data_IF_423494157700
#
_entry.id   IF_423494157700
#
_cell.length_a   1.000
_cell.length_b   1.000
_cell.length_c   1.000
_cell.angle_alpha   90.00
_cell.angle_beta   90.00
_cell.angle_gamma   90.00
#
_symmetry.space_group_name_H-M   'P 1'
#
loop_
_entity.id
_entity.type
_entity.pdbx_description
1 polymer ?
#
# COMPACT_ATOMS: atom_id res chain seq x y z
N UNK A 1 -17.57 -18.07 -16.33
CA UNK A 1 -15.91 -18.06 -16.29
C UNK A 1 -15.89 -18.39 -15.18
N UNK A 2 -15.35 -19.51 -14.68
CA UNK A 2 -15.19 -20.06 -13.02
C UNK A 2 -13.65 -19.12 -12.43
N UNK A 3 -14.68 -18.46 -11.26
CA UNK A 3 -13.86 -17.28 -10.30
C UNK A 3 -13.16 -18.49 -9.58
N UNK A 4 -11.54 -18.44 -9.65
CA UNK A 4 -10.71 -19.41 -9.51
C UNK A 4 -10.46 -18.17 -7.56
N UNK A 5 -10.10 -18.69 -6.74
CA UNK A 5 -10.43 -18.26 -5.45
C UNK A 5 -8.75 -17.35 -4.90
N UNK A 6 -8.53 -16.46 -5.27
CA UNK A 6 -7.90 -15.99 -4.98
C UNK A 6 -6.71 -16.22 -4.35
N UNK A 7 -6.68 -16.86 -2.85
CA UNK A 7 -6.17 -17.14 -2.32
C UNK A 7 -4.83 -18.40 -2.52
N UNK A 8 -5.39 -18.91 -3.52
CA UNK A 8 -3.83 -19.48 -4.65
C UNK A 8 -2.54 -18.81 -4.56
N UNK A 9 -3.08 -17.83 -4.63
CA UNK A 9 -2.00 -16.86 -4.71
C UNK A 9 -0.93 -16.69 -3.07
N UNK A 10 -2.04 -16.79 -2.35
CA UNK A 10 -0.77 -16.71 -0.77
C UNK A 10 0.27 -17.71 -0.83
N UNK A 11 1.36 -17.12 -0.42
CA UNK A 11 2.68 -17.86 0.03
C UNK A 11 2.31 -18.17 1.60
N UNK A 12 2.04 -19.66 1.37
CA UNK A 12 1.91 -20.72 2.58
C UNK A 12 3.79 -20.88 2.82
N UNK A 13 4.07 -20.61 4.29
CA UNK A 13 5.41 -21.00 4.76
C UNK A 13 5.50 -22.34 5.57
N UNK A 14 5.49 -23.62 4.86
CA UNK A 14 5.20 -24.27 5.29
C UNK A 14 6.34 -24.94 6.41
N UNK A 15 6.71 -25.19 7.67
CA UNK A 15 7.42 -25.45 8.78
C UNK A 15 7.39 -26.07 10.07
N UNK A 16 8.07 -27.30 10.50
CA UNK A 16 7.44 -27.83 11.35
C UNK A 16 8.31 -27.12 13.27
N UNK A 17 8.52 -25.79 12.64
CA UNK A 17 8.61 -25.07 14.23
C UNK A 17 8.78 -23.69 13.66
N UNK A 18 8.74 -22.76 14.49
CA UNK A 18 8.72 -21.09 14.32
C UNK A 18 9.99 -20.48 13.70
N UNK A 19 11.39 -21.40 13.91
CA UNK A 19 12.50 -21.29 13.29
C UNK A 19 12.22 -21.34 11.80
N UNK A 20 11.78 -22.56 11.48
CA UNK A 20 11.35 -22.51 10.34
C UNK A 20 10.72 -21.63 9.22
N UNK A 21 9.61 -21.16 9.58
CA UNK A 21 8.69 -20.09 10.07
C UNK A 21 9.14 -18.75 9.56
N UNK A 22 9.65 -18.69 10.51
CA UNK A 22 10.88 -16.82 10.33
C UNK A 22 11.72 -17.32 9.65
N UNK A 23 12.29 -18.00 8.89
CA UNK A 23 13.50 -18.30 7.81
C UNK A 23 12.84 -18.57 6.64
N UNK A 24 11.78 -18.71 6.39
CA UNK A 24 10.91 -19.16 4.98
C UNK A 24 10.52 -18.02 4.14
N UNK A 25 9.91 -17.64 5.83
CA UNK A 25 9.25 -15.77 5.74
C UNK A 25 10.07 -14.89 4.99
N UNK A 26 10.95 -14.66 5.70
CA UNK A 26 12.85 -13.42 5.76
C UNK A 26 13.18 -14.14 4.52
N UNK A 27 13.63 -15.10 4.08
CA UNK A 27 14.05 -15.24 2.70
C UNK A 27 12.70 -15.10 1.26
N UNK A 28 11.77 -15.39 1.90
CA UNK A 28 10.54 -14.66 0.44
C UNK A 28 10.71 -12.74 1.05
N UNK A 29 10.25 -12.63 1.90
CA UNK A 29 10.57 -11.17 1.88
C UNK A 29 11.72 -10.37 1.42
N UNK A 30 12.93 -10.99 1.76
CA UNK A 30 14.24 -10.78 1.06
C UNK A 30 14.25 -10.60 -1.05
N UNK A 31 13.79 -11.67 -1.07
CA UNK A 31 13.41 -11.94 -2.61
C UNK A 31 12.23 -10.63 -3.15
N UNK A 32 11.26 -10.36 -2.29
CA UNK A 32 10.60 -9.39 -2.86
C UNK A 32 11.19 -8.30 -2.92
N UNK A 33 11.98 -7.76 -1.57
CA UNK A 33 12.38 -6.33 -1.68
C UNK A 33 13.55 -6.42 -2.56
N UNK A 34 14.50 -7.84 -3.02
CA UNK A 34 15.47 -7.27 -4.26
C UNK A 34 14.49 -7.59 -5.75
N UNK A 35 13.36 -7.84 -5.51
CA UNK A 35 12.58 -7.71 -6.70
C UNK A 35 12.18 -6.31 -7.60
N UNK A 36 12.35 -5.61 -6.70
CA UNK A 36 11.74 -4.13 -6.94
C UNK A 36 12.78 -3.09 -8.03
N UNK A 37 12.12 -2.89 -8.43
CA UNK A 37 13.24 -2.13 -10.12
C UNK A 37 12.89 -0.47 -9.48
N UNK A 38 14.43 -0.17 -9.01
CA UNK A 38 14.55 1.40 -8.13
C UNK A 38 14.16 2.11 -9.56
N UNK A 39 14.26 2.14 -10.77
CA UNK A 39 13.52 2.70 -11.65
C UNK A 39 11.95 3.45 -11.30
N UNK A 40 11.38 2.18 -10.90
CA UNK A 40 9.55 2.41 -10.78
C UNK A 40 9.33 3.14 -9.62
N UNK A 41 10.90 2.76 -8.55
CA UNK A 41 10.60 3.50 -7.40
C UNK A 41 10.23 5.01 -7.51
N UNK A 42 11.59 5.54 -8.38
CA UNK A 42 12.06 7.16 -8.84
C UNK A 42 10.60 7.63 -9.60
N UNK A 43 10.11 6.53 -10.41
CA UNK A 43 8.70 6.94 -10.90
C UNK A 43 7.49 7.23 -10.10
N UNK A 44 7.55 6.23 -8.99
CA UNK A 44 6.38 6.80 -8.08
C UNK A 44 6.41 8.11 -7.06
N UNK A 45 7.80 8.41 -6.67
CA UNK A 45 8.31 8.84 -5.77
C UNK A 45 8.08 10.76 -6.80
N UNK A 46 8.04 10.65 -7.94
CA UNK A 46 8.18 11.98 -8.71
C UNK A 46 6.56 11.95 -9.27
N UNK A 47 5.92 11.22 -9.32
CA UNK A 47 4.14 11.35 -9.71
C UNK A 47 3.57 11.94 -8.29
N UNK A 48 4.38 11.49 -7.43
CA UNK A 48 4.03 11.75 -5.70
C UNK A 48 4.39 13.26 -6.13
N UNK A 49 5.58 13.91 -5.75
CA UNK A 49 5.78 14.99 -6.21
C UNK A 49 5.44 16.24 -7.06
N UNK A 50 5.02 15.78 -8.19
CA UNK A 50 4.57 16.44 -9.38
C UNK A 50 2.83 16.42 -8.82
N UNK A 51 2.11 15.74 -8.13
CA UNK A 51 0.60 15.80 -7.47
C UNK A 51 1.03 17.18 -6.43
N UNK A 52 1.92 17.03 -5.72
CA UNK A 52 2.31 18.05 -4.86
C UNK A 52 2.48 19.93 -5.16
N UNK A 53 3.44 19.45 -6.42
CA UNK A 53 3.79 20.67 -6.85
C UNK A 53 2.40 21.53 -7.89
N UNK A 54 1.57 20.36 -8.35
CA UNK A 54 0.37 20.87 -9.15
C UNK A 54 -0.83 20.93 -8.10
N UNK A 55 -0.72 20.80 -6.88
CA UNK A 55 -1.72 20.91 -5.65
C UNK A 55 -2.89 20.10 -5.87
N UNK A 56 -2.49 18.99 -6.53
CA UNK A 56 -3.60 17.34 -6.84
C UNK A 56 -3.88 16.38 -5.87
N UNK A 57 -5.03 16.43 -5.93
CA UNK A 57 -5.34 15.09 -4.89
C UNK A 57 -4.87 13.87 -5.32
N UNK A 58 -4.18 12.85 -4.07
CA UNK A 58 -4.25 11.75 -4.51
C UNK A 58 -4.98 10.67 -3.65
N UNK A 59 -5.83 10.00 -3.83
CA UNK A 59 -6.70 8.87 -3.62
C UNK A 59 -6.16 7.37 -3.15
N UNK A 60 -6.30 7.23 -2.27
CA UNK A 60 -5.63 5.62 -2.02
C UNK A 60 -6.83 4.72 -1.35
N UNK A 61 -7.03 3.72 -2.00
CA UNK A 61 -7.77 2.85 -1.67
C UNK A 61 -7.42 1.21 -1.73
N UNK A 62 -7.81 0.06 -1.24
CA UNK A 62 -7.54 -1.04 -0.72
C UNK A 62 -8.50 -1.60 -0.24
N UNK A 63 -8.98 -2.85 -0.27
CA UNK A 63 -9.37 -4.62 0.13
C UNK A 63 -9.14 -4.66 1.52
N UNK A 64 -9.96 -4.84 2.18
CA UNK A 64 -9.65 -5.94 3.64
C UNK A 64 -8.25 -5.15 3.84
N UNK A 65 -6.90 -6.26 4.67
CA UNK A 65 -5.99 -5.38 5.02
C UNK A 65 -5.46 -4.39 4.11
N UNK A 66 -5.21 -4.30 3.12
CA UNK A 66 -4.50 -2.88 1.75
C UNK A 66 -5.79 -1.69 2.21
N UNK A 67 -6.66 -1.83 2.88
CA UNK A 67 -7.67 -0.82 3.56
C UNK A 67 -6.84 -0.22 4.08
N UNK A 68 -6.28 -0.96 5.35
CA UNK A 68 -5.42 -0.63 6.55
C UNK A 68 -4.38 -0.03 5.98
N UNK A 69 -3.58 -0.36 5.06
CA UNK A 69 -2.66 -0.04 4.33
C UNK A 69 -3.00 1.23 3.90
N UNK A 70 -4.03 1.92 3.38
CA UNK A 70 -4.53 3.15 2.47
C UNK A 70 -5.18 3.87 3.78
N UNK A 71 -5.26 4.00 4.43
CA UNK A 71 -5.12 4.54 5.95
C UNK A 71 -4.44 5.04 6.22
N UNK A 72 -3.15 4.20 6.17
CA UNK A 72 -1.74 4.57 7.19
C UNK A 72 -1.10 5.04 5.88
N UNK A 73 -1.13 5.05 5.27
CA UNK A 73 -0.64 5.59 3.82
C UNK A 73 -1.02 7.13 3.78
N UNK A 74 -2.16 7.59 3.97
CA UNK A 74 -3.07 8.63 4.08
C UNK A 74 -2.64 9.72 5.06
N UNK A 75 -2.23 8.67 6.37
CA UNK A 75 -1.42 9.44 7.74
C UNK A 75 0.11 10.14 7.18
N UNK A 76 0.82 8.54 6.63
CA UNK A 76 2.58 8.96 5.97
C UNK A 76 2.64 9.85 5.17
N UNK A 77 1.89 10.11 4.17
CA UNK A 77 2.07 10.95 2.82
C UNK A 77 1.12 12.50 3.52
N UNK A 78 0.42 12.07 4.40
CA UNK A 78 -0.59 13.37 4.68
C UNK A 78 0.43 14.32 5.45
N UNK A 79 0.53 13.47 6.84
CA UNK A 79 1.42 14.26 8.24
C UNK A 79 3.27 14.03 7.61
N UNK A 80 3.19 12.86 7.59
CA UNK A 80 4.66 12.61 7.67
C UNK A 80 5.76 13.24 6.81
N UNK A 81 4.71 13.80 5.39
CA UNK A 81 6.23 14.49 4.70
C UNK A 81 5.59 15.76 4.69
N UNK A 82 4.99 16.78 5.33
CA UNK A 82 4.69 17.73 5.90
C UNK A 82 5.92 18.60 6.08
N UNK A 83 6.68 19.31 5.25
CA UNK A 83 7.53 19.96 5.03
C UNK A 83 7.43 21.87 4.63
N UNK A 84 8.24 22.67 6.26
CA UNK A 84 8.33 23.95 5.60
C UNK A 84 8.58 24.34 4.34
N UNK A 85 8.13 25.14 3.75
CA UNK A 85 8.45 25.49 2.01
C UNK A 85 8.15 24.32 0.82
N UNK A 86 7.83 23.64 0.98
CA UNK A 86 7.28 22.34 0.18
C UNK A 86 5.97 22.31 0.22
N UNK A 87 4.97 22.25 -1.05
CA UNK A 87 3.73 21.97 -1.02
C UNK A 87 3.07 20.62 -0.48
N UNK A 88 2.19 20.54 0.42
CA UNK A 88 1.84 19.23 0.87
C UNK A 88 1.28 18.37 0.27
N UNK A 89 1.12 17.10 0.36
CA UNK A 89 0.32 16.14 -0.32
C UNK A 89 -0.65 16.29 0.31
N UNK A 90 -1.86 16.32 -1.01
CA UNK A 90 -3.27 16.00 -0.57
C UNK A 90 -3.78 14.40 -0.55
N UNK A 91 -3.57 14.03 0.81
CA UNK A 91 -3.70 12.74 0.49
C UNK A 91 -5.27 12.38 1.19
N UNK A 92 -6.06 11.49 0.58
CA UNK A 92 -7.51 10.69 1.27
C UNK A 92 -7.34 9.43 0.98
N UNK A 93 -7.40 8.74 1.68
CA UNK A 93 -7.87 6.98 1.88
C UNK A 93 -9.35 7.25 1.69
N UNK A 94 -10.06 6.47 0.58
CA UNK A 94 -11.47 5.96 0.17
C UNK A 94 -11.83 4.94 1.32
N UNK A 95 -10.84 4.14 2.19
CA UNK A 95 -11.62 3.05 2.73
C UNK A 95 -11.85 4.38 4.62
N UNK A 96 -11.21 5.31 5.04
CA UNK A 96 -11.42 6.08 5.93
C UNK A 96 -13.07 6.37 6.25
N UNK A 97 -13.75 6.51 5.80
CA UNK A 97 -15.58 6.33 5.16
C UNK A 97 -16.05 5.63 5.76
N UNK A 98 -16.47 4.39 6.59
CA UNK A 98 -17.24 3.41 6.69
C UNK A 98 -18.41 3.42 6.63
N UNK A 99 -19.73 4.63 6.49
CA UNK A 99 -20.59 5.06 6.22
C UNK A 99 -20.86 5.11 4.47
N UNK A 100 -19.70 5.75 4.02
CA UNK A 100 -19.90 6.15 2.53
C UNK A 100 -19.37 4.78 1.85
N UNK A 101 -18.69 4.43 2.40
CA UNK A 101 -18.50 3.26 1.49
C UNK A 101 -19.53 1.94 1.34
N UNK A 102 -20.04 2.00 3.09
CA UNK A 102 -20.98 0.40 2.58
C UNK A 102 -22.06 0.89 1.88
N UNK A 103 -22.68 3.01 1.46
CA UNK A 103 -23.76 2.96 0.68
C UNK A 103 -23.13 2.68 -0.73
N UNK A 104 -21.77 2.87 -0.85
CA UNK A 104 -21.40 2.90 -2.21
C UNK A 104 -21.03 0.79 -2.72
N UNK A 105 -21.18 0.40 -1.52
CA UNK A 105 -20.88 -1.13 -1.88
C UNK A 105 -21.93 -2.04 -1.88
N UNK A 106 -23.22 -1.10 -1.57
CA UNK A 106 -24.77 -2.04 -1.59
C UNK A 106 -25.49 -1.78 -2.89
#
# INVERSE_FOLDING_TARGET
MTIQDPRYLNQIFEGNSPADYYKNYTQSLTRALSSLDTKLLDQACEILMTAAKRGQRIFLAGNGGSAAISDHLSCDLGKGTLSPGQPPLKVTSLAANGPILTAIAN
#
